data_IF_035049340313
#
_entry.id   IF_035049340313
#
_cell.length_a   1.000
_cell.length_b   1.000
_cell.length_c   1.000
_cell.angle_alpha   90.00
_cell.angle_beta   90.00
_cell.angle_gamma   90.00
#
_symmetry.space_group_name_H-M   'P 1'
#
loop_
_entity.id
_entity.type
_entity.pdbx_description
1 polymer ?
#
# COMPACT_ATOMS: atom_id res chain seq x y z
N UNK A 1 -42.09 14.14 -35.41
CA UNK A 1 -40.47 14.06 -35.63
C UNK A 1 -40.29 13.62 -34.05
N UNK A 2 -39.99 11.50 -33.96
CA UNK A 2 -39.47 10.96 -32.65
C UNK A 2 -38.17 11.27 -33.06
N UNK A 3 -37.50 12.11 -32.26
CA UNK A 3 -35.97 11.75 -31.86
C UNK A 3 -35.40 10.22 -31.17
N UNK A 4 -35.03 9.18 -31.69
CA UNK A 4 -34.14 8.26 -31.64
C UNK A 4 -33.63 8.55 -30.44
N UNK A 5 -33.78 8.55 -29.21
CA UNK A 5 -32.70 8.04 -28.31
C UNK A 5 -31.44 7.43 -28.15
N UNK A 6 -30.38 7.90 -28.91
CA UNK A 6 -28.76 7.35 -28.28
C UNK A 6 -28.93 6.41 -27.75
N UNK A 7 -28.91 4.80 -28.10
CA UNK A 7 -28.45 4.19 -27.13
C UNK A 7 -26.96 4.17 -27.22
N UNK A 8 -26.61 4.59 -26.05
CA UNK A 8 -25.29 4.61 -25.17
C UNK A 8 -24.64 3.31 -25.49
N UNK A 9 -23.81 3.00 -26.75
CA UNK A 9 -22.81 1.88 -27.07
C UNK A 9 -21.96 1.53 -25.55
N UNK A 10 -22.73 0.62 -24.51
CA UNK A 10 -22.11 0.92 -23.64
C UNK A 10 -22.28 -0.24 -22.57
N UNK A 11 -22.32 -1.17 -23.21
CA UNK A 11 -22.50 -2.71 -21.71
C UNK A 11 -22.56 -3.87 -23.12
N UNK A 12 -21.14 -3.99 -23.73
CA UNK A 12 -20.81 -5.18 -24.07
C UNK A 12 -19.95 -6.39 -22.52
N UNK A 13 -21.44 -6.52 -21.76
CA UNK A 13 -21.35 -7.95 -20.73
C UNK A 13 -20.75 -9.00 -21.63
N UNK A 14 -19.56 -9.15 -22.60
CA UNK A 14 -18.83 -10.15 -23.27
C UNK A 14 -17.53 -10.94 -22.47
N UNK A 15 -16.48 -11.96 -22.61
CA UNK A 15 -15.66 -12.57 -21.62
C UNK A 15 -14.68 -11.48 -21.53
N UNK A 16 -14.89 -10.31 -22.83
CA UNK A 16 -13.54 -9.32 -22.53
C UNK A 16 -13.68 -8.32 -21.16
N UNK A 17 -14.74 -8.18 -20.44
CA UNK A 17 -15.05 -7.63 -19.26
C UNK A 17 -14.42 -9.09 -17.70
N UNK A 18 -14.74 -10.05 -18.07
CA UNK A 18 -14.09 -11.10 -17.38
C UNK A 18 -12.73 -10.91 -17.19
N UNK A 19 -11.58 -11.01 -18.27
CA UNK A 19 -10.74 -11.08 -18.52
C UNK A 19 -10.05 -9.72 -18.24
N UNK A 20 -10.62 -8.42 -18.45
CA UNK A 20 -10.19 -7.02 -17.57
C UNK A 20 -10.52 -7.37 -16.49
N UNK A 21 -11.14 -7.41 -15.80
CA UNK A 21 -11.53 -7.60 -14.15
C UNK A 21 -10.03 -8.50 -13.62
N UNK A 22 -10.39 -9.90 -14.08
CA UNK A 22 -9.64 -11.41 -13.56
C UNK A 22 -7.85 -10.70 -13.74
N UNK A 23 -7.64 -9.78 -15.01
CA UNK A 23 -6.42 -9.26 -14.89
C UNK A 23 -6.00 -7.66 -14.02
N UNK A 24 -6.73 -7.07 -13.59
CA UNK A 24 -6.92 -6.18 -12.67
C UNK A 24 -6.74 -6.50 -11.47
N UNK A 25 -7.45 -7.59 -11.01
CA UNK A 25 -7.27 -8.41 -9.67
C UNK A 25 -5.95 -9.16 -9.12
N UNK A 26 -5.53 -9.61 -10.41
CA UNK A 26 -3.93 -10.36 -10.76
C UNK A 26 -3.18 -8.81 -10.36
N UNK A 27 -2.97 -8.04 -11.30
CA UNK A 27 -2.08 -7.09 -10.85
C UNK A 27 -1.97 -6.33 -9.75
N UNK A 28 -3.50 -6.12 -8.89
CA UNK A 28 -3.80 -5.38 -7.54
C UNK A 28 -3.12 -6.66 -6.69
N UNK A 29 -2.83 -7.97 -7.02
CA UNK A 29 -2.77 -8.97 -6.05
C UNK A 29 -0.68 -8.78 -5.82
N UNK A 30 -0.52 -8.90 -6.97
CA UNK A 30 1.15 -8.40 -7.63
C UNK A 30 1.45 -7.25 -6.40
N UNK A 31 0.87 -6.14 -7.11
CA UNK A 31 1.19 -5.13 -6.29
C UNK A 31 0.81 -4.83 -4.43
N UNK A 32 0.32 -5.49 -4.22
CA UNK A 32 -0.04 -5.65 -2.78
C UNK A 32 0.38 -6.29 -1.72
N UNK A 33 1.08 -7.21 -2.61
CA UNK A 33 2.11 -8.41 -2.01
C UNK A 33 3.29 -8.03 -1.30
N UNK A 34 4.46 -7.07 -1.85
CA UNK A 34 5.13 -6.47 -1.08
C UNK A 34 4.49 -6.09 0.34
N UNK A 35 3.77 -5.25 0.14
CA UNK A 35 3.01 -4.68 1.82
C UNK A 35 2.49 -5.20 2.89
N UNK A 36 1.68 -6.65 1.96
CA UNK A 36 1.52 -7.37 2.66
C UNK A 36 2.62 -8.54 3.54
N UNK A 37 3.51 -8.51 2.80
CA UNK A 37 5.27 -9.37 3.64
C UNK A 37 5.23 -8.29 4.44
N UNK A 38 5.32 -6.79 4.34
CA UNK A 38 5.51 -6.27 5.09
C UNK A 38 5.03 -5.70 6.49
N UNK A 39 3.62 -5.89 6.14
CA UNK A 39 2.91 -5.98 7.70
C UNK A 39 3.37 -7.46 8.87
N UNK A 40 3.44 -8.65 7.40
CA UNK A 40 3.47 -9.86 8.08
C UNK A 40 4.80 -9.56 9.13
N UNK A 41 5.78 -9.04 8.10
CA UNK A 41 6.75 -9.30 8.99
C UNK A 41 7.59 -7.88 10.30
N UNK A 42 6.38 -7.04 10.19
CA UNK A 42 6.56 -6.14 11.45
C UNK A 42 5.77 -6.83 12.60
N UNK A 43 4.90 -7.74 12.76
CA UNK A 43 4.54 -8.90 13.36
C UNK A 43 5.66 -9.87 13.88
N UNK A 44 6.55 -10.34 13.18
CA UNK A 44 7.93 -11.21 13.74
C UNK A 44 8.82 -11.19 14.22
N UNK A 45 9.29 -12.03 14.78
CA UNK A 45 10.97 -11.47 15.48
C UNK A 45 11.77 -11.29 14.47
N UNK A 46 12.96 -10.39 14.60
CA UNK A 46 14.33 -10.48 13.32
C UNK A 46 14.80 -11.51 13.24
N UNK A 47 14.86 -12.69 14.02
CA UNK A 47 15.29 -13.79 13.41
C UNK A 47 14.44 -14.44 12.23
N UNK A 48 13.05 -14.36 12.39
CA UNK A 48 12.22 -15.15 11.83
C UNK A 48 11.98 -14.26 10.30
N UNK A 49 12.00 -12.82 10.62
CA UNK A 49 11.54 -12.08 9.47
C UNK A 49 13.15 -11.79 8.52
N UNK A 50 14.12 -12.63 8.95
CA UNK A 50 15.74 -12.90 8.10
C UNK A 50 14.95 -14.05 7.29
N UNK A 51 14.86 -15.06 8.18
CA UNK A 51 15.24 -16.69 7.76
C UNK A 51 13.85 -16.85 6.73
N UNK A 52 12.60 -16.51 7.10
CA UNK A 52 11.60 -16.45 6.34
C UNK A 52 10.69 -15.15 6.10
N UNK A 53 11.75 -14.53 5.38
CA UNK A 53 10.86 -12.75 5.20
C UNK A 53 9.78 -13.00 4.47
N UNK A 54 9.72 -13.91 3.08
CA UNK A 54 8.34 -14.13 2.48
C UNK A 54 6.92 -14.42 3.14
N UNK A 55 7.31 -15.16 4.32
CA UNK A 55 6.20 -16.40 4.80
C UNK A 55 5.05 -15.15 5.22
N UNK A 56 3.67 -14.91 4.58
CA UNK A 56 2.38 -13.95 4.98
C UNK A 56 2.52 -14.39 6.28
N UNK A 57 2.79 -15.71 6.72
CA UNK A 57 2.13 -16.50 7.75
C UNK A 57 3.41 -16.88 8.79
N UNK A 58 3.45 -16.60 10.12
CA UNK A 58 4.06 -16.85 11.42
C UNK A 58 3.32 -17.46 11.96
N UNK A 59 3.68 -18.56 12.84
CA UNK A 59 3.20 -19.03 14.13
C UNK A 59 3.41 -18.70 15.37
N UNK A 60 4.36 -17.58 15.42
CA UNK A 60 5.12 -16.87 16.48
C UNK A 60 4.85 -15.54 16.49
N UNK A 61 3.47 -14.77 16.52
CA UNK A 61 3.09 -13.22 16.07
C UNK A 61 3.77 -12.87 17.26
N UNK A 62 3.92 -11.27 16.81
CA UNK A 62 5.08 -10.77 18.08
C UNK A 62 4.96 -9.40 18.11
N UNK A 63 4.67 -8.42 18.98
CA UNK A 63 5.05 -7.06 18.57
C UNK A 63 6.28 -6.17 19.57
N UNK A 64 7.37 -7.46 19.53
CA UNK A 64 8.53 -7.00 20.30
C UNK A 64 8.87 -6.23 19.02
N UNK A 65 9.07 -5.82 17.87
CA UNK A 65 9.85 -4.89 16.83
C UNK A 65 9.07 -3.50 17.16
N UNK A 66 7.89 -3.30 17.82
CA UNK A 66 7.25 -2.24 18.09
C UNK A 66 7.55 -1.85 19.44
N UNK A 67 7.68 -2.30 20.57
CA UNK A 67 8.74 -2.66 21.81
C UNK A 67 9.74 -1.41 21.53
N UNK A 68 10.76 -2.34 20.62
CA UNK A 68 12.00 -1.86 20.86
C UNK A 68 11.79 -0.36 19.50
N UNK A 69 10.74 0.04 18.68
CA UNK A 69 10.40 0.79 18.33
C UNK A 69 10.09 2.24 19.00
N UNK A 70 9.08 1.59 19.92
CA UNK A 70 8.52 2.96 20.71
C UNK A 70 9.27 3.50 21.87
N UNK A 71 10.24 2.31 22.90
CA UNK A 71 11.35 2.23 23.67
C UNK A 71 12.33 2.55 23.15
N UNK A 72 13.11 1.82 22.54
CA UNK A 72 14.24 1.75 22.31
C UNK A 72 15.18 2.69 21.04
N UNK A 73 14.46 3.42 20.55
CA UNK A 73 14.27 4.29 19.14
C UNK A 73 14.33 5.33 19.22
N UNK A 74 14.38 6.46 17.98
CA UNK A 74 14.32 8.32 18.53
C UNK A 74 12.98 7.98 17.85
N UNK A 75 11.93 7.44 17.21
CA UNK A 75 11.50 6.94 16.25
C UNK A 75 10.42 8.07 15.96
N UNK A 76 10.44 8.62 17.45
CA UNK A 76 9.00 10.22 17.05
C UNK A 76 9.85 11.41 16.39
N UNK A 77 11.50 11.00 17.20
CA UNK A 77 12.08 12.31 16.90
C UNK A 77 12.13 12.35 15.15
N UNK A 78 12.43 11.31 14.43
CA UNK A 78 12.78 10.98 12.87
C UNK A 78 11.49 10.91 12.27
N UNK A 79 10.26 10.56 12.65
CA UNK A 79 8.98 10.42 12.01
C UNK A 79 8.41 12.47 12.56
N UNK A 80 9.08 13.23 13.12
CA UNK A 80 8.36 14.69 13.81
C UNK A 80 9.58 15.36 12.74
N UNK A 81 11.03 14.93 12.27
CA UNK A 81 11.80 15.63 11.64
C UNK A 81 11.26 15.40 10.09
N UNK A 82 10.51 14.14 9.48
CA UNK A 82 10.41 13.88 8.08
C UNK A 82 8.91 14.73 7.77
N UNK A 83 7.93 14.95 9.21
CA UNK A 83 6.76 15.37 9.07
C UNK A 83 7.01 17.08 8.90
N UNK A 84 8.12 17.02 9.68
CA UNK A 84 8.24 19.18 9.65
C UNK A 84 8.87 19.29 8.25
N UNK A 85 10.11 18.67 7.75
CA UNK A 85 10.93 18.53 6.17
C UNK A 85 9.63 18.52 4.96
N UNK A 86 8.50 17.72 4.97
CA UNK A 86 7.64 17.43 3.93
C UNK A 86 6.92 18.67 3.88
N UNK A 87 6.27 19.27 5.30
CA UNK A 87 5.09 20.19 5.29
C UNK A 87 6.16 21.13 4.57
N UNK A 88 7.11 22.03 5.49
CA UNK A 88 7.97 22.62 4.86
C UNK A 88 8.29 22.75 3.56
N UNK A 89 8.42 21.58 2.54
CA UNK A 89 9.15 21.54 1.26
C UNK A 89 7.87 21.41 0.53
N UNK A 90 6.60 20.82 0.81
CA UNK A 90 5.25 21.18 0.33
C UNK A 90 4.72 22.69 0.02
N UNK A 91 4.92 23.18 1.17
CA UNK A 91 4.38 24.60 1.07
C UNK A 91 5.74 25.56 0.55
N UNK A 92 6.66 25.21 0.48
CA UNK A 92 7.89 25.98 -0.40
C UNK A 92 7.58 25.71 -1.73
N UNK A 93 7.09 24.62 -2.22
CA UNK A 93 6.75 24.25 -3.68
C UNK A 93 5.52 25.00 -4.31
N UNK A 94 4.44 24.61 -3.45
CA UNK A 94 2.98 25.17 -3.63
C UNK A 94 3.12 27.08 -3.68
N UNK A 95 3.59 27.57 -3.06
CA UNK A 95 3.85 28.75 -2.80
C UNK A 95 4.64 29.66 -3.83
N UNK A 96 6.37 29.18 -3.86
CA UNK A 96 6.82 29.41 -4.42
C UNK A 96 7.55 29.06 -6.18
N UNK A 97 7.14 27.84 -6.28
CA UNK A 97 7.51 27.50 -7.40
C UNK A 97 6.38 26.41 -8.46
N UNK A 98 5.10 26.71 -8.01
CA UNK A 98 4.18 26.40 -8.85
C UNK A 98 4.24 26.90 -10.49
#
# INVERSE_FOLDING_TARGET
MAERVGQYPGERRGHGWIITLGGLILLALIYIFPFLVQVANSFKSDAEATSAGLALWSANWTTEAYHVLFNNSDFGLWTMNSLIVTVAVTLGRVFFVS
#
